data_IF_120219584395
#
_entry.id   IF_120219584395
#
_cell.length_a   1.000
_cell.length_b   1.000
_cell.length_c   1.000
_cell.angle_alpha   90.00
_cell.angle_beta   90.00
_cell.angle_gamma   90.00
#
_symmetry.space_group_name_H-M   'P 1'
#
loop_
_entity.id
_entity.type
_entity.pdbx_description
1 polymer ?
#
# COMPACT_ATOMS: atom_id res chain seq x y z
N UNK A 1 28.84 -30.81 -52.45
CA UNK A 1 29.70 -31.56 -50.93
C UNK A 1 30.56 -30.14 -50.35
N UNK A 2 31.67 -30.08 -51.01
CA UNK A 2 32.79 -28.54 -50.68
C UNK A 2 31.94 -27.59 -50.34
N UNK A 3 31.04 -27.18 -50.74
CA UNK A 3 30.32 -25.56 -50.26
C UNK A 3 30.21 -26.03 -49.36
N UNK A 4 29.08 -26.72 -48.81
CA UNK A 4 28.91 -27.05 -47.56
C UNK A 4 29.76 -27.34 -46.07
N UNK A 5 30.67 -27.89 -46.50
CA UNK A 5 31.83 -28.03 -45.64
C UNK A 5 33.08 -26.95 -45.46
N UNK A 6 33.12 -26.14 -46.35
CA UNK A 6 33.21 -24.87 -45.93
C UNK A 6 32.77 -23.92 -45.45
N UNK A 7 31.41 -24.17 -45.61
CA UNK A 7 30.30 -23.30 -45.11
C UNK A 7 30.37 -23.40 -43.33
N UNK A 8 30.43 -24.94 -42.86
CA UNK A 8 30.44 -25.37 -41.86
C UNK A 8 31.36 -24.83 -40.99
N UNK A 9 32.92 -24.92 -41.66
CA UNK A 9 34.37 -24.44 -41.35
C UNK A 9 34.23 -22.99 -41.05
N UNK A 10 33.76 -22.34 -41.39
CA UNK A 10 33.40 -20.82 -41.69
C UNK A 10 32.54 -20.93 -40.01
N UNK A 11 31.80 -21.74 -40.31
CA UNK A 11 29.95 -21.48 -38.84
C UNK A 11 31.42 -22.08 -37.84
N UNK A 12 32.28 -22.85 -37.95
CA UNK A 12 32.66 -23.13 -36.54
C UNK A 12 33.72 -22.32 -36.15
N UNK A 13 34.63 -21.53 -37.30
CA UNK A 13 35.72 -20.92 -36.79
C UNK A 13 34.70 -19.33 -36.53
N UNK A 14 33.79 -18.84 -36.58
CA UNK A 14 32.73 -17.62 -35.95
C UNK A 14 32.10 -17.94 -34.62
N UNK A 15 32.10 -19.36 -34.54
CA UNK A 15 31.39 -20.03 -33.02
C UNK A 15 32.62 -19.69 -31.95
N UNK A 16 33.51 -20.43 -32.22
CA UNK A 16 34.98 -20.04 -31.79
C UNK A 16 35.81 -18.77 -31.36
N UNK A 17 35.41 -17.74 -32.32
CA UNK A 17 35.41 -16.44 -32.31
C UNK A 17 34.69 -15.63 -31.49
N UNK A 18 33.41 -16.40 -30.57
CA UNK A 18 32.50 -15.44 -29.74
C UNK A 18 32.98 -15.40 -28.89
N UNK A 19 32.90 -16.91 -27.90
CA UNK A 19 34.04 -16.72 -26.43
C UNK A 19 35.02 -15.75 -26.37
N UNK A 20 35.78 -15.29 -27.31
CA UNK A 20 36.88 -14.84 -27.44
C UNK A 20 36.68 -13.41 -27.04
N UNK A 21 35.71 -12.88 -28.13
CA UNK A 21 34.86 -11.71 -28.21
C UNK A 21 34.10 -11.16 -26.46
N UNK A 22 33.57 -12.48 -26.71
CA UNK A 22 32.36 -11.99 -24.85
C UNK A 22 33.75 -12.03 -23.76
N UNK A 23 34.46 -12.72 -24.14
CA UNK A 23 35.32 -12.91 -22.73
C UNK A 23 36.07 -11.99 -22.62
N UNK A 24 36.74 -11.19 -23.63
CA UNK A 24 37.59 -9.44 -23.43
C UNK A 24 36.54 -8.75 -23.08
N UNK A 25 35.31 -8.64 -23.64
CA UNK A 25 34.29 -7.96 -23.27
C UNK A 25 33.80 -7.54 -21.92
N UNK A 26 33.64 -9.19 -21.33
CA UNK A 26 32.97 -9.16 -19.89
C UNK A 26 34.33 -9.15 -19.21
N UNK A 27 35.45 -9.35 -19.09
CA UNK A 27 36.60 -9.17 -18.25
C UNK A 27 36.63 -7.61 -18.42
N UNK A 28 37.05 -7.16 -19.27
CA UNK A 28 37.02 -5.41 -19.25
C UNK A 28 36.07 -4.70 -18.48
N UNK A 29 34.85 -5.35 -18.58
CA UNK A 29 33.50 -4.46 -18.16
C UNK A 29 33.88 -4.74 -16.43
N UNK A 30 34.08 -6.10 -16.19
CA UNK A 30 33.57 -6.48 -15.32
C UNK A 30 35.45 -6.45 -14.49
N UNK A 31 36.38 -6.36 -14.96
CA UNK A 31 37.71 -5.23 -14.10
C UNK A 31 37.26 -4.12 -13.78
N UNK A 32 37.12 -3.34 -15.02
CA UNK A 32 36.08 -1.67 -14.88
C UNK A 32 35.68 -1.51 -13.87
N UNK A 33 34.40 -2.32 -13.50
CA UNK A 33 33.43 -2.11 -12.66
C UNK A 33 34.38 -1.91 -10.98
N UNK A 34 35.75 -3.15 -11.16
CA UNK A 34 35.97 -2.70 -9.45
C UNK A 34 37.46 -2.40 -9.47
N UNK A 35 37.99 -1.59 -10.73
CA UNK A 35 39.24 -0.88 -10.36
C UNK A 35 38.89 0.44 -10.71
N UNK A 36 37.73 1.18 -11.05
CA UNK A 36 36.92 2.34 -10.39
C UNK A 36 36.19 2.43 -9.46
N UNK A 37 36.65 1.87 -8.45
CA UNK A 37 35.88 1.93 -6.96
C UNK A 37 36.63 2.83 -6.15
N UNK A 38 36.00 3.96 -6.33
CA UNK A 38 36.77 4.72 -4.92
C UNK A 38 36.49 4.54 -3.85
N UNK A 39 36.87 4.88 -2.49
CA UNK A 39 36.62 4.40 -0.85
C UNK A 39 35.36 4.51 -0.47
N UNK A 40 35.06 5.71 -1.03
CA UNK A 40 33.62 6.16 -0.72
C UNK A 40 32.64 4.67 -1.69
N UNK A 41 32.77 4.76 -2.43
CA UNK A 41 31.77 3.77 -3.05
C UNK A 41 31.88 2.71 -2.20
N UNK A 42 32.93 2.13 -1.78
CA UNK A 42 32.91 0.86 -0.91
C UNK A 42 32.27 1.24 0.05
N UNK A 43 32.31 2.35 1.12
CA UNK A 43 31.70 2.59 1.97
C UNK A 43 29.85 2.30 1.66
N UNK A 44 29.69 2.80 1.09
CA UNK A 44 28.24 3.18 0.24
C UNK A 44 27.95 1.42 0.21
N UNK A 45 29.08 0.79 -0.44
CA UNK A 45 27.80 -0.32 -0.79
C UNK A 45 27.87 -1.10 0.27
N UNK A 46 28.57 -1.49 0.98
CA UNK A 46 29.15 -2.10 2.71
C UNK A 46 27.70 -1.62 3.31
N UNK A 47 27.14 0.19 3.68
CA UNK A 47 26.35 0.47 4.06
C UNK A 47 24.40 -0.24 3.21
N UNK A 48 24.55 -0.34 2.11
CA UNK A 48 23.59 -0.56 1.56
C UNK A 48 23.54 -2.25 2.03
N UNK A 49 24.46 -3.19 1.67
CA UNK A 49 24.37 -4.39 1.71
C UNK A 49 24.52 -4.74 3.07
N UNK A 50 24.75 -3.83 4.28
CA UNK A 50 25.13 -4.51 5.47
C UNK A 50 23.42 -3.76 5.93
N UNK A 51 23.48 -2.61 5.67
CA UNK A 51 22.09 -2.19 5.98
C UNK A 51 21.49 -2.90 5.61
N UNK A 52 20.56 -3.91 4.60
CA UNK A 52 19.26 -4.53 4.04
C UNK A 52 19.52 -5.47 4.94
N UNK A 53 21.37 -6.39 5.22
CA UNK A 53 21.11 -7.43 6.19
C UNK A 53 20.84 -7.51 8.25
N UNK A 54 20.91 -6.27 8.07
CA UNK A 54 20.60 -5.72 9.41
C UNK A 54 19.24 -5.07 9.14
N UNK A 55 18.83 -4.48 8.23
CA UNK A 55 17.10 -3.99 8.18
C UNK A 55 15.80 -5.61 7.93
N UNK A 56 16.09 -6.69 7.51
CA UNK A 56 15.33 -7.99 7.14
C UNK A 56 14.95 -8.52 8.52
N UNK A 57 15.91 -8.82 9.17
CA UNK A 57 15.61 -9.28 10.53
C UNK A 57 14.53 -8.58 11.50
N UNK A 58 15.13 -7.34 11.25
CA UNK A 58 13.60 -6.23 12.07
C UNK A 58 12.86 -6.14 11.54
N UNK A 59 12.61 -5.99 10.27
CA UNK A 59 11.49 -5.97 9.63
C UNK A 59 10.37 -6.98 9.65
N UNK A 60 11.11 -8.43 9.33
CA UNK A 60 10.35 -9.34 9.91
C UNK A 60 9.50 -9.39 11.13
N UNK A 61 10.20 -9.19 12.40
CA UNK A 61 9.98 -8.72 13.83
C UNK A 61 8.76 -8.03 14.13
N UNK A 62 9.11 -6.89 13.32
CA UNK A 62 8.04 -6.26 13.43
C UNK A 62 6.49 -6.72 12.23
N UNK A 63 6.67 -7.25 11.68
CA UNK A 63 5.58 -8.00 10.77
C UNK A 63 4.94 -9.12 11.60
N UNK A 64 5.42 -10.20 11.97
CA UNK A 64 5.33 -10.77 12.60
C UNK A 64 3.93 -10.27 13.87
N UNK A 65 4.49 -9.39 14.42
CA UNK A 65 4.29 -8.66 15.56
C UNK A 65 2.73 -8.27 15.19
N UNK A 66 2.56 -7.54 13.69
CA UNK A 66 1.33 -6.80 13.32
C UNK A 66 0.82 -7.98 12.70
N UNK A 67 1.40 -8.96 11.96
CA UNK A 67 0.30 -10.34 11.49
C UNK A 67 -0.70 -11.06 12.70
N UNK A 68 0.55 -11.36 14.36
CA UNK A 68 -0.32 -11.51 15.34
C UNK A 68 -1.47 -11.04 15.56
N UNK A 69 -1.34 -9.52 15.93
CA UNK A 69 -2.55 -8.83 16.21
C UNK A 69 -4.03 -8.80 15.04
N UNK A 70 -3.46 -9.37 14.04
CA UNK A 70 -4.57 -8.95 13.31
C UNK A 70 -4.91 -10.67 13.15
N UNK A 71 -4.55 -11.62 13.87
CA UNK A 71 -5.09 -12.70 13.39
C UNK A 71 -5.49 -12.79 14.75
N UNK A 72 -5.53 -12.05 16.05
CA UNK A 72 -6.13 -12.52 17.14
C UNK A 72 -7.71 -11.17 17.04
N UNK A 73 -7.36 -10.57 16.30
CA UNK A 73 -8.72 -9.75 15.84
C UNK A 73 -9.86 -10.73 15.04
N UNK A 74 -9.39 -11.53 14.02
CA UNK A 74 -10.21 -12.09 13.41
C UNK A 74 -10.49 -12.86 14.17
N UNK A 75 -10.10 -14.07 15.15
CA UNK A 75 -10.57 -14.64 15.70
C UNK A 75 -11.47 -14.63 16.60
N UNK A 76 -11.14 -13.23 16.83
CA UNK A 76 -12.47 -12.90 18.12
C UNK A 76 -13.68 -12.37 17.20
N UNK A 77 -13.58 -12.06 16.27
CA UNK A 77 -14.75 -11.20 15.25
C UNK A 77 -15.10 -12.76 14.48
N UNK A 78 -14.33 -14.03 14.56
CA UNK A 78 -14.96 -15.17 14.24
C UNK A 78 -15.72 -15.93 15.26
N UNK A 79 -14.80 -15.57 16.37
CA UNK A 79 -15.31 -16.42 17.94
C UNK A 79 -17.10 -15.51 18.50
N UNK A 80 -16.81 -14.31 17.93
CA UNK A 80 -18.55 -13.49 18.01
C UNK A 80 -19.29 -13.78 17.34
N UNK A 81 -18.75 -14.43 15.65
CA UNK A 81 -20.03 -14.86 14.76
C UNK A 81 -20.10 -16.20 14.73
N UNK A 82 -19.62 -16.90 15.36
CA UNK A 82 -20.42 -17.93 16.22
C UNK A 82 -20.90 -18.31 17.50
N UNK A 83 -20.66 -17.31 18.44
CA UNK A 83 -21.60 -17.17 19.27
C UNK A 83 -23.07 -16.28 18.60
N UNK A 84 -22.51 -15.45 17.72
CA UNK A 84 -24.44 -15.19 17.22
C UNK A 84 -25.10 -15.99 16.14
N UNK A 85 -24.46 -17.73 16.27
CA UNK A 85 -25.13 -18.19 15.44
C UNK A 85 -25.26 -18.47 14.03
N UNK A 86 -24.72 -16.91 13.84
CA UNK A 86 -24.82 -17.33 11.88
C UNK A 86 -23.64 -17.15 11.61
N UNK A 87 -23.41 -18.75 11.16
CA UNK A 87 -22.58 -19.41 10.19
C UNK A 87 -23.01 -19.09 8.77
N UNK A 88 -22.02 -18.29 8.77
CA UNK A 88 -21.98 -18.06 7.22
C UNK A 88 -21.48 -19.48 6.26
N UNK A 89 -22.52 -19.78 5.37
CA UNK A 89 -22.30 -20.51 4.67
C UNK A 89 -21.03 -20.09 4.01
N UNK A 90 -20.32 -19.80 3.78
CA UNK A 90 -18.91 -19.94 2.86
C UNK A 90 -19.06 -21.63 1.95
N UNK A 91 -19.71 -21.50 0.67
CA UNK A 91 -20.02 -22.33 -0.46
C UNK A 91 -18.70 -22.37 -1.06
N UNK A 92 -17.97 -24.02 -1.37
CA UNK A 92 -16.62 -24.17 -1.68
C UNK A 92 -16.46 -23.55 -3.26
N UNK A 93 -17.63 -23.13 -4.07
CA UNK A 93 -17.57 -22.60 -5.17
C UNK A 93 -17.28 -20.52 -5.22
N UNK A 94 -17.77 -20.37 -4.01
CA UNK A 94 -17.02 -18.73 -3.38
C UNK A 94 -15.55 -18.63 -3.82
N UNK A 95 -14.90 -19.65 -3.40
CA UNK A 95 -13.52 -19.55 -3.63
C UNK A 95 -12.87 -19.54 -5.23
N UNK A 96 -13.33 -20.28 -5.69
CA UNK A 96 -12.79 -20.97 -7.39
C UNK A 96 -13.29 -19.58 -8.38
N UNK A 97 -13.55 -18.66 -8.20
CA UNK A 97 -13.88 -17.95 -8.66
C UNK A 97 -14.72 -16.39 -8.83
N UNK A 98 -13.85 -15.38 -9.04
CA UNK A 98 -14.45 -13.69 -8.35
C UNK A 98 -14.71 -13.35 -9.09
N UNK A 99 -16.66 -13.97 -8.64
CA UNK A 99 -17.87 -13.83 -8.81
C UNK A 99 -18.78 -13.11 -8.12
N UNK A 100 -19.01 -11.94 -7.20
CA UNK A 100 -20.15 -11.77 -6.49
C UNK A 100 -20.71 -12.63 -5.59
N UNK A 101 -20.54 -12.01 -4.04
CA UNK A 101 -21.67 -12.60 -3.72
C UNK A 101 -22.30 -11.78 -3.05
N UNK A 102 -23.50 -11.34 -3.81
CA UNK A 102 -24.43 -10.35 -3.59
C UNK A 102 -24.80 -10.36 -2.40
N UNK A 103 -24.16 -9.45 -1.68
CA UNK A 103 -24.61 -8.35 -0.77
C UNK A 103 -25.25 -7.40 -0.99
N UNK A 104 -26.93 -7.87 -0.95
CA UNK A 104 -27.90 -6.48 -1.26
C UNK A 104 -27.76 -5.22 -1.30
N UNK A 105 -27.55 -4.63 -2.50
CA UNK A 105 -27.61 -3.09 -2.80
C UNK A 105 -26.24 -2.53 -2.22
N UNK A 106 -24.74 -2.52 -2.85
CA UNK A 106 -23.86 -1.08 -3.30
C UNK A 106 -23.33 -1.82 -3.69
N UNK A 107 -23.31 -1.42 -5.18
CA UNK A 107 -21.98 -0.82 -6.42
C UNK A 107 -20.62 -1.84 -6.48
N UNK A 108 -21.21 -2.88 -7.59
CA UNK A 108 -20.02 -3.36 -8.22
C UNK A 108 -18.90 -2.78 -8.81
N UNK A 109 -17.33 -3.50 -7.95
CA UNK A 109 -16.73 -2.76 -9.04
C UNK A 109 -15.46 -4.04 -8.90
N UNK A 110 -15.25 -4.57 -9.80
CA UNK A 110 -13.91 -5.12 -9.88
C UNK A 110 -12.61 -4.25 -10.82
N UNK A 111 -11.57 -3.92 -10.30
CA UNK A 111 -10.40 -3.73 -10.74
C UNK A 111 -9.77 -2.67 -9.94
N UNK A 112 -8.58 -4.19 -9.41
CA UNK A 112 -7.10 -3.84 -8.60
C UNK A 112 -6.66 -2.62 -8.57
N UNK A 113 -6.66 -1.93 -10.09
CA UNK A 113 -5.81 -0.28 -9.87
C UNK A 113 -6.72 0.91 -9.27
N UNK A 114 -8.06 0.56 -9.43
CA UNK A 114 -9.05 1.44 -8.45
C UNK A 114 -9.38 2.09 -7.21
N UNK A 115 -8.99 1.10 -6.71
CA UNK A 115 -8.96 1.13 -4.85
C UNK A 115 -8.19 2.00 -4.12
N UNK A 116 -6.88 2.84 -4.99
CA UNK A 116 -6.07 4.08 -4.37
C UNK A 116 -6.85 5.49 -4.19
N UNK A 117 -7.50 5.40 -5.36
CA UNK A 117 -8.25 6.67 -6.09
C UNK A 117 -9.72 6.77 -5.28
N UNK A 118 -10.35 5.36 -4.90
CA UNK A 118 -11.27 5.49 -4.11
C UNK A 118 -11.03 5.70 -2.76
N UNK A 119 -10.46 5.37 -2.03
CA UNK A 119 -9.50 5.83 -0.91
C UNK A 119 -9.67 7.21 -0.84
N UNK A 120 -8.49 7.81 -1.72
CA UNK A 120 -8.43 9.23 -1.37
C UNK A 120 -9.95 10.09 -1.54
N UNK A 121 -10.49 10.00 -2.22
CA UNK A 121 -11.85 10.43 -2.90
C UNK A 121 -12.61 10.36 -0.99
N UNK A 122 -12.71 9.19 -0.94
CA UNK A 122 -13.59 9.02 0.34
C UNK A 122 -12.81 10.04 1.66
N UNK A 123 -11.71 9.97 1.80
CA UNK A 123 -11.06 10.81 2.69
C UNK A 123 -10.87 11.95 2.21
N UNK A 124 -11.25 12.98 0.99
CA UNK A 124 -11.29 14.67 0.57
C UNK A 124 -12.95 14.30 1.43
N UNK A 125 -14.02 13.36 0.77
CA UNK A 125 -15.38 13.55 0.92
C UNK A 125 -15.27 13.74 2.32
N UNK A 126 -14.85 13.19 3.24
CA UNK A 126 -15.45 13.42 4.73
C UNK A 126 -14.58 14.51 5.48
N UNK A 127 -13.16 14.78 4.94
CA UNK A 127 -12.85 15.97 5.12
C UNK A 127 -13.94 17.31 4.82
N UNK A 128 -14.25 17.39 3.85
CA UNK A 128 -15.06 18.09 3.46
C UNK A 128 -16.37 18.42 3.86
N UNK A 129 -17.15 17.21 4.93
CA UNK A 129 -17.77 17.14 5.58
C UNK A 129 -17.70 17.48 6.86
N UNK A 130 -16.99 17.39 7.37
CA UNK A 130 -16.24 17.77 8.60
C UNK A 130 -15.87 18.85 8.49
N UNK A 131 -15.49 19.91 7.60
CA UNK A 131 -15.52 21.39 7.38
C UNK A 131 -16.92 22.21 7.44
N UNK A 132 -18.01 21.25 6.59
CA UNK A 132 -19.05 22.12 6.93
C UNK A 132 -19.99 22.44 7.95
N UNK A 133 -19.66 20.89 8.64
CA UNK A 133 -20.14 20.54 10.21
C UNK A 133 -19.62 21.68 11.02
N UNK A 134 -18.48 21.94 11.08
CA UNK A 134 -17.80 22.98 11.62
C UNK A 134 -18.17 24.39 11.61
N UNK A 135 -18.81 24.76 10.28
CA UNK A 135 -19.03 26.10 9.76
C UNK A 135 -20.46 25.88 10.04
N UNK A 136 -21.19 25.21 10.01
CA UNK A 136 -22.62 24.97 11.01
C UNK A 136 -22.80 24.99 12.39
N UNK A 137 -22.07 24.66 13.38
CA UNK A 137 -21.50 24.64 14.50
C UNK A 137 -20.93 26.34 14.95
N UNK A 138 -20.37 26.70 13.99
CA UNK A 138 -20.14 28.34 14.69
C UNK A 138 -20.88 28.98 13.67
N UNK A 139 -21.87 28.33 12.80
CA UNK A 139 -23.25 29.66 12.54
C UNK A 139 -24.03 29.36 13.79
N UNK A 140 -24.46 28.42 14.11
CA UNK A 140 -25.33 28.00 15.57
C UNK A 140 -24.63 28.48 16.99
N UNK A 141 -23.52 28.86 16.93
CA UNK A 141 -22.62 29.56 18.13
C UNK A 141 -22.64 30.63 18.01
N UNK A 142 -23.13 31.63 16.88
CA UNK A 142 -22.71 33.08 16.74
C UNK A 142 -24.41 33.56 16.51
N UNK A 143 -25.77 32.50 16.00
CA UNK A 143 -27.24 32.43 16.45
C UNK A 143 -27.49 32.50 17.86
N UNK A 144 -26.49 32.12 18.80
CA UNK A 144 -27.04 32.02 20.46
C UNK A 144 -26.51 32.74 21.02
N UNK A 145 -25.27 33.63 20.34
CA UNK A 145 -24.91 34.91 20.78
C UNK A 145 -25.93 35.99 20.49
N UNK A 146 -26.28 35.58 19.58
CA UNK A 146 -27.53 36.84 19.15
C UNK A 146 -28.68 37.31 20.04
N UNK A 147 -29.03 35.63 20.13
CA UNK A 147 -30.26 35.43 20.84
C UNK A 147 -29.81 36.38 22.20
N UNK A 148 -28.71 35.64 23.05
CA UNK A 148 -28.29 36.03 24.75
C UNK A 148 -28.21 37.57 24.89
N UNK A 149 -27.66 38.88 23.60
CA UNK A 149 -27.93 39.99 23.43
C UNK A 149 -29.16 40.19 24.35
N UNK A 150 -30.80 39.90 23.12
CA UNK A 150 -31.47 40.14 23.49
C UNK A 150 -32.13 39.56 24.36
N UNK A 151 -31.47 38.74 25.75
CA UNK A 151 -32.40 38.40 27.02
C UNK A 151 -31.88 39.62 27.91
N UNK A 152 -33.07 40.31 28.42
CA UNK A 152 -32.71 41.08 29.37
C UNK A 152 -33.09 41.06 30.23
N UNK A 153 -32.19 40.52 31.63
CA UNK A 153 -31.20 40.06 32.91
C UNK A 153 -33.32 40.50 34.02
N UNK A 154 -33.86 40.14 33.76
CA UNK A 154 -35.43 40.34 34.92
C UNK A 154 -34.70 40.25 36.02
N UNK A 155 -35.04 41.63 37.13
CA UNK A 155 -34.55 41.46 38.25
C UNK A 155 -36.15 41.83 39.03
N UNK A 156 -36.38 40.71 39.46
CA UNK A 156 -38.17 40.56 40.16
C UNK A 156 -37.87 41.39 41.04
N UNK A 157 -38.64 42.66 41.07
CA UNK A 157 -39.10 43.97 41.81
C UNK A 157 -38.73 45.34 40.92
N UNK A 158 -38.30 45.16 39.70
CA UNK A 158 -38.19 46.88 39.13
C UNK A 158 -39.22 47.06 38.42
N UNK A 159 -39.45 45.72 36.92
CA UNK A 159 -39.85 46.19 36.13
C UNK A 159 -41.58 45.81 36.01
N UNK A 160 -42.44 45.74 36.90
CA UNK A 160 -43.74 45.20 37.52
C UNK A 160 -44.64 44.03 37.47
N UNK A 161 -45.23 44.31 37.92
CA UNK A 161 -46.27 43.04 38.58
C UNK A 161 -45.51 41.68 38.81
#
# INVERSE_FOLDING_TARGET
MDAFLANALEFFQWLISLPKQGYTNLIRNSVHMWDDMSTLNYIRMIAIVGGYLFLRPYLQRYGERHQAKQHEKILEQQELAKKDGKKAKISPNALRGGKSVSFKDEESEGEKGEEWGKKAKRRQKKVGEMVEEKRRAEEEEDDDKDIMEYLVDYEEGKDGW
#
